data_IF_127833695967
#
_entry.id   IF_127833695967
#
_cell.length_a   1.000
_cell.length_b   1.000
_cell.length_c   1.000
_cell.angle_alpha   90.00
_cell.angle_beta   90.00
_cell.angle_gamma   90.00
#
_symmetry.space_group_name_H-M   'P 1'
#
loop_
_entity.id
_entity.type
_entity.pdbx_description
1 polymer ?
#
# COMPACT_ATOMS: atom_id res chain seq x y z
N UNK A 1 -5.68 92.81 -2.41
CA UNK A 1 -4.73 91.34 -3.48
C UNK A 1 -4.94 90.24 -2.27
N UNK A 2 -5.42 89.39 -2.63
CA UNK A 2 -5.25 88.16 -1.98
C UNK A 2 -4.44 87.46 -2.77
N UNK A 3 -3.42 86.25 -1.75
CA UNK A 3 -2.49 85.34 -1.88
C UNK A 3 -3.12 84.38 -1.02
N UNK A 4 -3.86 84.11 -1.19
CA UNK A 4 -4.11 82.46 -0.37
C UNK A 4 -3.63 81.09 -1.81
N UNK A 5 -2.20 80.91 -0.82
CA UNK A 5 -1.91 79.65 -1.49
C UNK A 5 -1.84 78.27 -1.15
N UNK A 6 -1.87 77.77 -1.91
CA UNK A 6 -1.61 75.95 -1.29
C UNK A 6 -2.60 75.00 -0.55
N UNK A 7 -3.84 74.78 -0.79
CA UNK A 7 -4.73 73.11 -1.02
C UNK A 7 -5.34 72.87 -2.10
N UNK A 8 -4.74 72.34 -3.00
CA UNK A 8 -5.32 71.55 -4.15
C UNK A 8 -4.78 70.49 -5.11
N UNK A 9 -3.88 69.41 -4.67
CA UNK A 9 -3.43 68.64 -5.75
C UNK A 9 -3.25 66.95 -5.03
N UNK A 10 -4.24 66.85 -4.50
CA UNK A 10 -4.76 65.37 -3.84
C UNK A 10 -5.96 65.03 -3.70
N UNK A 11 -6.47 64.67 -4.59
CA UNK A 11 -7.66 64.43 -4.71
C UNK A 11 -8.46 63.39 -5.93
N UNK A 12 -7.54 63.26 -7.13
CA UNK A 12 -8.23 62.86 -8.08
C UNK A 12 -7.50 61.88 -8.91
N UNK A 13 -6.67 60.27 -8.29
CA UNK A 13 -5.89 59.44 -8.63
C UNK A 13 -6.33 57.73 -7.65
N UNK A 14 -7.41 58.35 -6.95
CA UNK A 14 -7.89 57.06 -6.24
C UNK A 14 -9.04 56.23 -6.13
N UNK A 15 -10.00 56.74 -7.64
CA UNK A 15 -11.45 56.62 -7.23
C UNK A 15 -11.50 55.44 -9.13
N UNK A 16 -10.08 55.29 -9.55
CA UNK A 16 -9.56 54.38 -10.75
C UNK A 16 -9.39 53.23 -10.72
N UNK A 17 -8.94 52.75 -9.64
CA UNK A 17 -8.08 51.23 -9.35
C UNK A 17 -9.22 50.10 -8.45
N UNK A 18 -9.72 50.45 -8.11
CA UNK A 18 -11.48 49.31 -7.30
C UNK A 18 -11.43 48.75 -8.17
N UNK A 19 -12.29 48.73 -9.20
CA UNK A 19 -12.84 47.86 -9.89
C UNK A 19 -12.21 46.60 -10.76
N UNK A 20 -11.04 45.84 -10.45
CA UNK A 20 -10.49 45.01 -10.92
C UNK A 20 -10.09 43.92 -10.35
N UNK A 21 -10.24 43.70 -9.41
CA UNK A 21 -10.17 42.56 -8.09
C UNK A 21 -11.54 42.46 -7.36
N UNK A 22 -11.86 41.91 -8.21
CA UNK A 22 -12.67 40.74 -8.32
C UNK A 22 -12.65 39.52 -7.94
N UNK A 23 -11.69 38.57 -6.91
CA UNK A 23 -11.69 37.38 -7.07
C UNK A 23 -12.41 36.98 -7.74
N UNK A 24 -11.85 36.05 -9.21
CA UNK A 24 -12.31 34.74 -9.96
C UNK A 24 -12.97 34.12 -9.09
N UNK A 25 -13.81 34.03 -8.22
CA UNK A 25 -14.55 32.31 -7.70
C UNK A 25 -14.14 31.47 -9.15
N UNK A 26 -13.19 30.91 -8.78
CA UNK A 26 -12.69 29.74 -9.65
C UNK A 26 -13.54 28.59 -9.18
N UNK A 27 -14.44 27.79 -9.83
CA UNK A 27 -15.28 26.91 -9.63
C UNK A 27 -14.53 26.00 -8.33
N UNK A 28 -15.05 26.26 -6.96
CA UNK A 28 -14.15 25.14 -6.33
C UNK A 28 -14.65 23.85 -6.54
N UNK A 29 -13.73 22.98 -7.34
CA UNK A 29 -14.32 21.77 -7.76
C UNK A 29 -14.55 20.75 -6.37
N UNK A 30 -15.70 20.68 -6.77
CA UNK A 30 -16.42 19.63 -5.12
C UNK A 30 -15.70 18.21 -5.01
N UNK A 31 -14.96 18.75 -4.15
CA UNK A 31 -14.28 17.59 -3.63
C UNK A 31 -15.65 15.86 -3.73
N UNK A 32 -15.35 15.51 -5.05
CA UNK A 32 -16.19 14.15 -4.76
C UNK A 32 -16.28 13.48 -3.95
N UNK A 33 -17.50 13.70 -2.73
CA UNK A 33 -17.39 13.28 -1.54
C UNK A 33 -17.37 11.63 -1.76
N UNK A 34 -16.01 11.31 -0.70
CA UNK A 34 -15.54 10.34 -0.97
C UNK A 34 -16.28 9.04 0.03
N UNK A 35 -17.15 8.28 -1.02
CA UNK A 35 -17.93 7.76 -0.70
C UNK A 35 -17.39 6.42 0.28
N UNK A 36 -17.97 6.15 1.36
CA UNK A 36 -17.34 4.76 2.16
C UNK A 36 -17.53 3.71 2.00
N UNK A 37 -16.81 2.57 1.78
CA UNK A 37 -17.33 1.78 0.99
C UNK A 37 -17.72 0.91 2.43
N UNK A 38 -19.02 -0.21 1.91
CA UNK A 38 -19.44 -1.44 2.95
C UNK A 38 -18.25 -1.87 3.81
N UNK A 39 -18.56 -1.81 5.01
CA UNK A 39 -17.99 -2.47 5.71
C UNK A 39 -17.57 -3.97 5.50
N UNK A 40 -16.08 -4.66 5.54
CA UNK A 40 -16.15 -5.87 4.97
C UNK A 40 -16.46 -6.83 6.17
N UNK A 41 -16.87 -8.09 5.70
CA UNK A 41 -17.30 -8.53 6.95
C UNK A 41 -16.21 -9.62 7.24
N UNK A 42 -16.00 -9.96 8.41
CA UNK A 42 -14.61 -10.87 8.59
C UNK A 42 -15.89 -12.43 9.14
N UNK A 43 -14.66 -12.75 8.45
CA UNK A 43 -15.36 -14.54 8.41
C UNK A 43 -14.84 -15.10 9.65
N UNK A 44 -15.48 -16.20 9.78
CA UNK A 44 -15.76 -17.10 11.25
C UNK A 44 -14.33 -18.08 11.44
N UNK A 45 -13.34 -18.10 10.26
CA UNK A 45 -12.54 -19.00 10.37
C UNK A 45 -11.08 -18.22 11.49
N UNK A 46 -10.32 -19.07 11.70
CA UNK A 46 -9.34 -18.37 12.87
C UNK A 46 -8.17 -18.77 11.92
N UNK A 47 -7.08 -18.02 11.56
CA UNK A 47 -6.18 -18.08 10.99
C UNK A 47 -4.71 -19.15 11.18
N UNK A 48 -4.14 -19.64 10.85
CA UNK A 48 -2.62 -20.29 10.72
C UNK A 48 -1.63 -19.88 11.33
N UNK A 49 -2.05 -18.74 11.70
CA UNK A 49 -0.56 -17.91 11.67
C UNK A 49 -0.97 -17.42 13.60
N UNK A 50 -2.20 -17.28 13.97
CA UNK A 50 -2.50 -16.99 15.29
C UNK A 50 -1.59 -17.49 16.34
N UNK A 51 -1.06 -18.95 16.38
CA UNK A 51 -0.32 -19.45 17.09
C UNK A 51 1.00 -18.98 17.41
N UNK A 52 1.55 -18.26 16.31
CA UNK A 52 2.93 -17.82 16.04
C UNK A 52 3.19 -16.86 16.64
N UNK A 53 2.29 -15.79 16.13
CA UNK A 53 3.01 -13.86 16.38
C UNK A 53 2.18 -12.98 17.80
N UNK A 54 1.27 -13.50 18.01
CA UNK A 54 0.82 -12.84 19.28
C UNK A 54 -0.19 -11.82 18.59
N UNK A 55 -0.43 -12.27 17.45
CA UNK A 55 -0.76 -10.73 16.50
C UNK A 55 -2.12 -10.74 16.59
N UNK A 56 -3.22 -9.78 16.19
CA UNK A 56 -4.38 -9.96 15.24
C UNK A 56 -4.66 -10.51 14.38
N UNK A 57 -5.55 -11.34 14.03
CA UNK A 57 -5.71 -11.87 12.37
C UNK A 57 -6.81 -12.34 12.45
N UNK A 58 -7.12 -11.54 11.42
CA UNK A 58 -9.36 -11.75 10.57
C UNK A 58 -8.89 -11.93 9.27
N UNK A 59 -9.26 -12.96 9.09
CA UNK A 59 -9.83 -13.24 7.31
C UNK A 59 -11.10 -12.87 7.11
N UNK A 60 -11.39 -12.35 5.87
CA UNK A 60 -12.43 -11.42 5.72
C UNK A 60 -12.88 -11.77 4.04
N UNK A 61 -13.82 -11.60 3.72
CA UNK A 61 -14.36 -12.06 2.00
C UNK A 61 -14.02 -10.59 1.42
N UNK A 62 -13.38 -11.08 0.23
CA UNK A 62 -12.63 -10.08 -0.76
C UNK A 62 -13.53 -8.48 -1.08
N UNK A 63 -13.27 -7.60 -0.85
CA UNK A 63 -14.43 -6.12 -1.48
C UNK A 63 -14.81 -6.20 -2.94
N UNK A 64 -15.07 -5.49 -3.15
CA UNK A 64 -15.45 -5.00 -4.63
C UNK A 64 -14.12 -4.45 -5.12
N UNK A 65 -13.79 -4.86 -6.34
CA UNK A 65 -12.23 -3.75 -6.68
C UNK A 65 -12.33 -2.23 -6.89
N UNK A 66 -11.70 -2.25 -6.34
CA UNK A 66 -11.45 -0.10 -6.40
C UNK A 66 -9.82 0.47 -7.17
N UNK A 67 -10.01 1.51 -7.79
CA UNK A 67 -8.74 2.12 -8.29
C UNK A 67 -7.76 2.18 -7.11
N UNK A 68 -6.24 2.04 -6.96
CA UNK A 68 -5.76 2.09 -6.16
C UNK A 68 -5.31 3.52 -5.15
N UNK A 69 -5.46 4.38 -6.24
CA UNK A 69 -5.96 5.86 -5.67
C UNK A 69 -6.54 6.00 -5.07
N UNK A 70 -7.67 5.59 -4.90
CA UNK A 70 -9.12 6.03 -4.13
C UNK A 70 -9.19 4.98 -2.97
N UNK A 71 -8.23 3.88 -2.77
CA UNK A 71 -7.77 3.12 -1.73
C UNK A 71 -6.94 4.16 -0.94
N UNK A 72 -5.88 4.50 -1.62
CA UNK A 72 -5.05 5.28 -0.57
C UNK A 72 -5.51 6.23 -0.04
N UNK A 73 -6.60 6.95 -0.57
CA UNK A 73 -7.51 7.84 0.06
C UNK A 73 -8.36 7.85 1.35
N UNK A 74 -8.85 6.44 1.21
CA UNK A 74 -9.74 5.70 1.71
C UNK A 74 -8.22 5.03 3.10
N UNK A 75 -7.54 4.66 3.06
CA UNK A 75 -6.44 4.59 4.05
C UNK A 75 -5.74 5.50 4.74
N UNK A 76 -6.21 6.65 3.75
CA UNK A 76 -5.60 7.68 5.21
C UNK A 76 -7.05 8.83 5.77
N UNK A 77 -7.88 7.78 5.77
CA UNK A 77 -9.35 8.27 6.63
C UNK A 77 -8.87 8.01 8.34
N UNK A 78 -9.57 8.75 9.29
CA UNK A 78 -9.73 8.81 10.61
C UNK A 78 -10.50 7.51 11.00
N UNK A 79 -11.94 7.05 10.37
CA UNK A 79 -12.44 6.09 10.13
C UNK A 79 -11.73 4.71 9.74
N UNK A 80 -11.84 3.26 10.33
CA UNK A 80 -11.36 2.35 9.59
C UNK A 80 -11.65 1.43 10.04
N UNK A 81 -12.56 0.26 9.25
CA UNK A 81 -12.97 -0.74 9.34
C UNK A 81 -12.33 -1.77 10.75
N UNK A 82 -13.95 -2.16 11.52
CA UNK A 82 -13.32 -3.11 12.45
C UNK A 82 -12.00 -4.05 12.39
N UNK A 83 -12.05 -4.64 11.45
CA UNK A 83 -11.08 -5.40 10.57
C UNK A 83 -9.31 -5.37 10.48
N UNK A 84 -9.19 -4.06 10.75
CA UNK A 84 -8.47 -3.30 10.03
C UNK A 84 -8.33 -2.13 9.22
N UNK A 85 -7.30 -2.01 8.54
CA UNK A 85 -7.39 -0.27 7.68
C UNK A 85 -7.76 -0.63 6.17
N UNK A 86 -8.14 0.22 5.52
CA UNK A 86 -8.67 -0.19 4.09
C UNK A 86 -7.94 -0.92 3.02
N UNK A 87 -6.57 -0.03 3.05
CA UNK A 87 -5.28 -0.42 2.56
C UNK A 87 -5.07 -2.07 2.81
N UNK A 88 -4.91 -2.48 4.13
CA UNK A 88 -4.72 -4.29 3.62
C UNK A 88 -5.68 -5.02 3.40
N UNK A 89 -7.01 -4.49 3.34
CA UNK A 89 -8.30 -5.13 2.70
C UNK A 89 -8.37 -4.89 1.46
N UNK A 90 -7.91 -3.91 0.87
CA UNK A 90 -8.00 -3.97 -0.85
C UNK A 90 -6.73 -3.85 -1.34
N UNK A 91 -5.85 -4.32 -0.63
CA UNK A 91 -4.17 -4.90 -1.15
C UNK A 91 -4.77 -6.28 -1.29
N UNK A 92 -5.07 -7.24 -0.34
CA UNK A 92 -4.94 -8.64 -1.29
C UNK A 92 -6.38 -8.81 -1.71
N UNK A 93 -7.16 -7.53 -2.55
CA UNK A 93 -8.23 -8.12 -3.72
C UNK A 93 -7.85 -7.93 -4.78
N UNK A 94 -6.44 -7.40 -5.25
CA UNK A 94 -5.88 -6.83 -6.72
C UNK A 94 -5.28 -8.64 -7.20
N UNK A 95 -4.47 -9.13 -6.44
CA UNK A 95 -4.63 -10.46 -6.66
C UNK A 95 -5.13 -11.76 -7.57
N UNK A 96 -5.39 -11.98 -8.42
CA UNK A 96 -6.89 -13.16 -9.14
C UNK A 96 -6.28 -14.32 -8.45
N UNK A 97 -7.06 -14.76 -7.88
CA UNK A 97 -7.09 -16.50 -7.29
C UNK A 97 -5.85 -17.22 -7.52
N UNK A 98 -6.30 -17.21 -8.80
CA UNK A 98 -5.88 -18.32 -9.53
C UNK A 98 -3.88 -17.68 -10.09
N UNK A 99 -3.81 -16.77 -9.53
CA UNK A 99 -2.59 -16.21 -8.90
C UNK A 99 -1.57 -17.04 -7.99
N UNK A 100 -2.46 -16.79 -6.88
CA UNK A 100 -1.84 -16.78 -5.81
C UNK A 100 -1.77 -18.59 -5.82
N UNK A 101 -2.90 -18.98 -6.00
CA UNK A 101 -3.03 -20.80 -5.85
C UNK A 101 -1.62 -21.44 -6.90
N UNK A 102 -1.45 -20.56 -7.98
CA UNK A 102 -0.21 -21.16 -8.69
C UNK A 102 1.12 -21.30 -7.77
N UNK A 103 0.94 -20.63 -6.73
CA UNK A 103 2.41 -20.17 -5.98
C UNK A 103 2.16 -21.06 -4.41
N UNK A 104 1.02 -21.08 -3.76
CA UNK A 104 0.33 -21.62 -2.65
C UNK A 104 -0.42 -22.70 -2.66
N UNK A 105 -1.14 -23.19 -3.90
CA UNK A 105 -1.99 -24.74 -3.59
C UNK A 105 -3.34 -23.55 -3.87
N UNK A 106 -4.54 -24.44 -3.86
CA UNK A 106 -5.32 -24.22 -4.00
C UNK A 106 -6.10 -23.72 -3.01
N UNK A 107 -5.64 -24.25 -1.47
CA UNK A 107 -6.54 -24.26 -0.23
C UNK A 107 -5.49 -22.70 0.27
N UNK A 108 -5.73 -21.63 -0.10
CA UNK A 108 -5.02 -20.49 0.46
C UNK A 108 -5.78 -19.32 1.28
N UNK A 109 -5.66 -18.62 2.12
CA UNK A 109 -6.46 -17.68 3.21
C UNK A 109 -5.86 -16.19 2.73
N UNK A 110 -6.65 -15.38 2.81
CA UNK A 110 -6.92 -13.96 2.63
C UNK A 110 -6.89 -13.51 3.85
N UNK A 111 -5.53 -12.84 4.56
CA UNK A 111 -6.04 -12.71 6.22
C UNK A 111 -5.39 -11.35 6.15
N UNK A 112 -5.65 -10.25 7.16
CA UNK A 112 -5.20 -9.14 7.51
C UNK A 112 -4.47 -9.10 8.94
N UNK A 113 -3.11 -9.20 8.62
CA UNK A 113 -2.05 -9.43 9.92
C UNK A 113 -2.07 -7.71 10.50
N UNK A 114 -2.69 -7.96 11.71
CA UNK A 114 -2.26 -6.20 13.08
C UNK A 114 -3.18 -5.34 12.47
N UNK A 115 -4.10 -5.55 11.32
CA UNK A 115 -4.97 -4.92 10.57
C UNK A 115 -3.90 -3.80 10.05
N UNK A 116 -2.53 -4.09 9.28
CA UNK A 116 -2.27 -3.35 8.55
C UNK A 116 -1.85 -4.23 7.65
N UNK A 117 -1.47 -5.28 7.26
CA UNK A 117 -0.44 -5.95 6.46
C UNK A 117 -1.80 -7.22 5.81
N UNK A 118 -2.00 -6.90 4.38
CA UNK A 118 -2.31 -8.16 3.63
C UNK A 118 -1.78 -9.31 3.56
N UNK A 119 -1.94 -10.30 4.45
CA UNK A 119 -1.15 -11.81 4.21
C UNK A 119 -2.14 -12.83 3.26
N UNK A 120 -1.66 -13.60 2.56
CA UNK A 120 -2.07 -14.55 1.92
C UNK A 120 -0.99 -15.82 2.75
N UNK A 121 -2.02 -16.74 3.66
CA UNK A 121 -1.06 -17.92 3.85
C UNK A 121 -2.18 -19.37 3.36
N UNK A 122 -1.12 -20.40 3.44
CA UNK A 122 -1.41 -21.64 3.51
C UNK A 122 -1.52 -22.27 4.97
N UNK A 123 -3.41 -22.80 5.27
CA UNK A 123 -3.17 -23.49 6.21
C UNK A 123 -2.54 -24.60 6.28
N UNK A 124 -1.57 -25.60 5.88
CA UNK A 124 -0.86 -26.41 5.64
C UNK A 124 0.43 -26.60 6.79
N UNK A 125 0.31 -27.54 7.87
CA UNK A 125 0.94 -27.37 8.96
C UNK A 125 2.55 -27.05 8.56
N UNK A 126 3.15 -28.09 7.44
CA UNK A 126 4.13 -28.24 7.57
C UNK A 126 5.35 -27.02 6.37
N UNK A 127 4.48 -26.15 5.59
CA UNK A 127 5.45 -25.01 4.73
C UNK A 127 4.07 -23.86 4.46
N UNK A 128 4.59 -23.10 5.40
CA UNK A 128 4.08 -21.78 5.60
C UNK A 128 4.18 -20.56 4.54
N UNK A 129 4.21 -21.23 3.25
CA UNK A 129 4.28 -19.92 2.26
C UNK A 129 3.39 -18.45 2.94
N UNK A 130 4.25 -17.32 3.03
CA UNK A 130 3.67 -16.36 3.24
C UNK A 130 3.98 -15.21 2.37
N UNK A 131 2.47 -14.32 1.40
CA UNK A 131 2.73 -13.45 0.69
C UNK A 131 2.31 -12.16 1.92
N UNK A 132 3.04 -11.17 2.22
CA UNK A 132 2.40 -9.86 2.74
C UNK A 132 2.70 -8.67 2.07
N UNK A 133 1.96 -7.93 1.93
CA UNK A 133 1.37 -7.12 1.16
C UNK A 133 0.81 -5.52 2.23
N UNK A 134 1.60 -4.87 2.02
CA UNK A 134 1.74 -3.35 2.52
C UNK A 134 1.72 -1.45 2.23
N UNK A 135 1.23 -1.05 2.32
CA UNK A 135 1.37 0.17 2.32
C UNK A 135 2.97 0.90 3.61
N UNK A 136 3.91 0.84 3.36
CA UNK A 136 4.92 1.51 3.60
C UNK A 136 4.88 3.10 3.78
N UNK A 137 5.10 4.08 4.95
CA UNK A 137 5.78 5.17 4.85
C UNK A 137 6.77 5.60 5.34
N UNK A 138 7.08 6.52 4.37
CA UNK A 138 8.45 6.80 3.97
C UNK A 138 8.44 7.38 2.26
N UNK A 139 9.73 8.09 2.06
CA UNK A 139 9.96 8.23 0.65
C UNK A 139 10.82 6.97 0.07
N UNK A 140 10.70 6.42 -1.30
CA UNK A 140 11.45 5.22 -1.53
C UNK A 140 13.00 5.30 -0.95
N UNK A 141 13.45 6.38 -0.94
CA UNK A 141 15.34 6.51 -0.84
C UNK A 141 15.54 6.24 0.84
N UNK A 142 14.48 6.60 2.02
CA UNK A 142 14.55 6.64 2.92
C UNK A 142 14.47 5.21 3.35
N UNK A 143 13.92 3.88 2.69
CA UNK A 143 13.64 2.70 2.32
C UNK A 143 15.18 1.91 2.24
N UNK A 144 15.88 2.70 1.20
CA UNK A 144 17.32 1.74 0.30
C UNK A 144 17.98 2.04 1.71
N UNK A 145 18.32 2.24 2.40
CA UNK A 145 18.83 2.09 3.88
C UNK A 145 18.68 0.92 4.89
N UNK A 146 17.68 0.06 4.30
CA UNK A 146 17.18 -0.91 5.85
C UNK A 146 18.24 -1.86 4.88
N UNK A 147 18.26 -2.37 4.35
CA UNK A 147 19.21 -3.21 3.88
C UNK A 147 20.75 -3.52 3.12
N UNK A 148 22.01 -2.99 3.57
CA UNK A 148 23.14 -3.20 2.83
C UNK A 148 23.11 -3.78 1.46
N UNK A 149 22.75 -5.57 1.55
CA UNK A 149 22.23 -6.31 0.78
C UNK A 149 21.37 -5.93 -0.43
N UNK A 150 20.55 -4.63 -0.58
CA UNK A 150 19.32 -5.02 -1.29
C UNK A 150 19.77 -4.08 -2.19
N UNK A 151 19.13 -4.22 -3.94
CA UNK A 151 19.74 -3.61 -4.95
C UNK A 151 18.45 -2.95 -5.28
N UNK A 152 18.79 -1.45 -6.14
CA UNK A 152 17.70 -0.53 -6.97
C UNK A 152 17.99 -1.53 -8.11
N UNK A 153 16.72 -1.90 -8.56
CA UNK A 153 15.99 -2.13 -10.13
C UNK A 153 15.34 -1.28 -11.04
N UNK A 154 15.23 -1.46 -12.15
CA UNK A 154 14.18 -1.12 -12.99
C UNK A 154 13.15 -2.14 -13.01
N UNK A 155 11.84 -2.36 -12.57
CA UNK A 155 11.36 -3.75 -12.83
C UNK A 155 9.86 -2.59 -14.12
N UNK A 156 10.01 -2.91 -14.98
CA UNK A 156 8.75 -2.50 -16.08
C UNK A 156 8.56 -1.10 -16.09
N UNK A 157 10.05 -0.27 -15.71
CA UNK A 157 9.67 1.21 -16.09
C UNK A 157 9.51 1.83 -14.19
N UNK A 158 9.17 1.08 -13.52
CA UNK A 158 8.68 1.33 -12.21
C UNK A 158 10.27 1.11 -11.33
N UNK A 159 10.76 2.41 -10.16
CA UNK A 159 12.11 1.69 -9.16
C UNK A 159 11.52 0.41 -8.21
N UNK A 160 12.11 -0.18 -7.64
CA UNK A 160 11.94 -1.44 -6.93
C UNK A 160 13.12 -1.86 -6.68
N UNK A 161 13.26 -1.47 -5.29
CA UNK A 161 14.26 -2.18 -4.15
C UNK A 161 14.08 -3.76 -4.04
N UNK A 162 15.00 -4.05 -4.45
CA UNK A 162 15.05 -5.69 -3.91
C UNK A 162 15.93 -6.58 -2.92
N UNK A 163 15.09 -6.88 -1.84
CA UNK A 163 15.99 -7.68 -0.63
C UNK A 163 15.82 -8.76 -1.11
N UNK A 164 16.96 -9.82 -1.46
CA UNK A 164 17.62 -10.74 -1.62
C UNK A 164 18.16 -11.65 -0.30
N UNK A 165 17.04 -11.26 0.50
CA UNK A 165 17.97 -11.91 2.04
C UNK A 165 17.21 -13.23 2.38
N UNK A 166 18.97 -13.68 2.84
CA UNK A 166 18.58 -15.31 3.19
C UNK A 166 18.84 -14.99 4.90
N UNK A 167 18.36 -15.26 5.72
CA UNK A 167 17.92 -15.39 7.11
C UNK A 167 18.91 -16.35 7.54
N UNK A 168 18.21 -18.14 6.66
CA UNK A 168 19.12 -18.87 7.11
C UNK A 168 18.75 -20.01 5.85
N UNK A 169 19.76 -20.77 5.66
CA UNK A 169 19.45 -21.46 4.24
C UNK A 169 18.65 -22.19 3.99
N UNK A 170 17.55 -22.31 4.89
CA UNK A 170 16.60 -22.84 4.88
C UNK A 170 15.37 -21.91 4.47
N UNK A 171 15.27 -21.05 4.85
CA UNK A 171 14.54 -19.71 4.74
C UNK A 171 14.65 -19.01 3.08
N UNK A 172 13.92 -18.60 2.25
CA UNK A 172 13.60 -17.69 1.25
C UNK A 172 13.43 -16.53 1.73
N UNK A 173 13.55 -15.20 2.14
CA UNK A 173 12.97 -14.25 1.90
C UNK A 173 13.09 -13.37 0.92
N UNK A 174 12.36 -12.74 0.57
CA UNK A 174 12.26 -11.65 -0.78
C UNK A 174 11.30 -10.48 -0.18
N UNK A 175 12.03 -9.07 -0.41
CA UNK A 175 11.66 -8.30 -0.25
C UNK A 175 11.17 -7.29 -1.32
N UNK A 176 9.81 -7.01 -2.09
CA UNK A 176 10.23 -6.00 -3.16
C UNK A 176 9.51 -4.28 -2.62
N UNK A 177 10.14 -3.56 -2.57
CA UNK A 177 9.31 -1.89 -1.96
C UNK A 177 9.46 -1.50 -3.11
N UNK A 178 8.56 -0.92 -3.88
CA UNK A 178 8.01 -0.72 -5.03
C UNK A 178 7.38 1.37 -4.57
N UNK A 179 8.25 1.99 -5.39
CA UNK A 179 7.25 3.41 -5.28
C UNK A 179 5.71 3.15 -6.10
N UNK A 180 5.00 4.55 -5.22
CA UNK A 180 3.49 4.73 -5.56
C UNK A 180 3.69 5.72 -6.54
N UNK A 181 3.08 5.73 -7.63
CA UNK A 181 2.53 7.16 -8.45
C UNK A 181 1.80 8.36 -7.54
N UNK A 182 2.25 9.26 -7.57
CA UNK A 182 1.15 10.54 -6.92
C UNK A 182 1.18 10.38 -5.23
N UNK A 183 2.08 9.13 -4.95
CA UNK A 183 2.54 9.20 -2.84
C UNK A 183 3.49 9.00 -2.97
N UNK A 184 4.83 10.22 -3.06
CA UNK A 184 6.02 10.41 -2.59
C UNK A 184 6.33 9.55 -1.72
N UNK A 185 5.38 9.80 -0.89
CA UNK A 185 6.03 9.74 1.15
C UNK A 185 5.11 8.39 1.57
N UNK A 186 4.74 7.36 0.49
CA UNK A 186 4.58 6.17 0.51
C UNK A 186 5.04 4.91 -0.48
N UNK A 187 5.33 4.13 -0.08
CA UNK A 187 5.84 2.65 -1.00
C UNK A 187 4.97 1.57 -0.89
N UNK A 188 4.92 0.69 -1.95
CA UNK A 188 4.58 -0.33 -1.50
C UNK A 188 5.35 -2.11 -1.25
N UNK A 189 4.92 -2.34 0.09
CA UNK A 189 6.21 -3.46 0.79
C UNK A 189 5.48 -4.98 -0.03
N UNK A 190 5.89 -5.71 -0.55
CA UNK A 190 5.53 -7.19 -0.92
C UNK A 190 6.96 -8.05 -0.58
N UNK A 191 6.38 -8.52 0.68
CA UNK A 191 7.48 -9.54 1.10
C UNK A 191 6.88 -11.58 0.51
N UNK A 192 7.74 -11.98 0.51
CA UNK A 192 7.51 -13.38 0.40
C UNK A 192 8.19 -14.16 1.49
N UNK A 193 7.50 -14.52 2.18
CA UNK A 193 8.55 -15.73 3.37
C UNK A 193 7.85 -17.21 3.31
N UNK A 194 8.94 -18.18 2.66
CA UNK A 194 8.87 -19.52 2.98
C UNK A 194 9.21 -19.64 4.64
N UNK A 195 8.24 -19.95 5.13
CA UNK A 195 8.30 -20.58 6.65
C UNK A 195 8.14 -21.96 6.77
N UNK A 196 9.34 -22.68 7.66
CA UNK A 196 9.16 -23.78 8.13
C UNK A 196 7.89 -24.52 9.07
N UNK A 197 6.94 -25.46 9.03
CA UNK A 197 5.63 -25.27 9.92
C UNK A 197 6.30 -25.44 11.13
N UNK A 198 5.44 -25.76 12.11
CA UNK A 198 5.02 -25.71 13.74
C UNK A 198 5.70 -27.41 13.81
N UNK A 199 5.36 -28.39 13.04
CA UNK A 199 5.91 -29.64 13.26
C UNK A 199 7.12 -30.61 12.76
N UNK A 200 7.85 -30.17 12.47
CA UNK A 200 8.70 -31.27 11.42
C UNK A 200 10.18 -29.85 11.28
N UNK A 201 11.20 -30.71 11.27
CA UNK A 201 12.72 -31.41 11.81
C UNK A 201 13.08 -31.46 10.19
N UNK A 202 12.54 -31.75 9.45
CA UNK A 202 12.96 -31.89 8.19
C UNK A 202 12.14 -31.18 6.89
N UNK A 203 12.85 -29.92 7.26
CA UNK A 203 12.30 -28.92 5.93
C UNK A 203 12.69 -28.67 4.81
N UNK A 204 11.84 -28.83 4.17
CA UNK A 204 11.85 -28.74 2.38
C UNK A 204 12.83 -27.36 2.12
N UNK A 205 13.81 -27.19 1.02
CA UNK A 205 14.21 -26.42 1.00
C UNK A 205 13.40 -25.06 0.02
N UNK A 206 13.44 -23.76 0.52
CA UNK A 206 13.04 -22.76 0.09
C UNK A 206 13.18 -23.06 -1.32
N UNK A 207 12.25 -22.42 -2.50
CA UNK A 207 12.32 -22.77 -3.78
C UNK A 207 12.84 -21.38 -3.97
N UNK A 208 14.09 -20.33 -3.77
CA UNK A 208 14.57 -19.39 -4.64
C UNK A 208 13.85 -19.10 -6.07
N UNK A 209 14.10 -19.72 -7.05
CA UNK A 209 12.89 -19.34 -8.32
C UNK A 209 11.71 -19.18 -8.04
N UNK A 210 11.15 -20.28 -7.29
CA UNK A 210 9.57 -19.43 -6.95
C UNK A 210 8.81 -18.59 -6.35
N UNK A 211 9.87 -18.34 -5.42
CA UNK A 211 9.68 -16.87 -4.81
C UNK A 211 10.16 -15.67 -5.55
N UNK A 212 11.06 -15.92 -6.45
CA UNK A 212 11.75 -14.66 -7.73
C UNK A 212 10.38 -14.51 -8.46
N UNK A 213 9.67 -15.77 -9.02
CA UNK A 213 8.81 -15.97 -10.01
C UNK A 213 7.44 -15.34 -9.55
N UNK A 214 7.24 -15.65 -8.46
CA UNK A 214 5.91 -14.99 -7.53
C UNK A 214 6.25 -13.26 -7.15
N UNK A 215 7.34 -13.15 -6.78
CA UNK A 215 7.57 -11.86 -6.94
C UNK A 215 7.61 -11.13 -8.16
N UNK A 216 7.77 -11.20 -9.08
CA UNK A 216 7.74 -10.79 -10.07
C UNK A 216 6.21 -10.87 -10.82
N UNK A 217 5.47 -11.75 -11.03
CA UNK A 217 4.03 -11.75 -11.18
C UNK A 217 3.13 -10.98 -10.67
N UNK A 218 3.29 -10.61 -8.53
CA UNK A 218 2.64 -10.23 -8.38
C UNK A 218 2.82 -8.85 -8.15
N UNK A 219 4.31 -8.43 -8.47
CA UNK A 219 4.73 -7.10 -8.54
C UNK A 219 4.37 -6.70 -9.29
N UNK A 220 4.09 -7.11 -11.03
CA UNK A 220 3.38 -6.85 -12.17
C UNK A 220 1.62 -6.23 -11.62
N UNK A 221 1.25 -6.83 -11.17
CA UNK A 221 -0.18 -7.03 -10.89
C UNK A 221 -0.06 -5.70 -9.94
N UNK A 222 0.66 -5.71 -8.70
CA UNK A 222 0.36 -4.42 -8.35
C UNK A 222 0.79 -3.08 -8.69
N UNK A 223 2.07 -2.72 -9.75
CA UNK A 223 2.55 -2.05 -10.65
C UNK A 223 1.34 -1.31 -11.16
N UNK A 224 0.63 -2.49 -12.10
CA UNK A 224 -0.51 -1.82 -13.28
C UNK A 224 -2.21 -1.24 -12.00
N UNK A 225 -1.77 -1.88 -10.50
CA UNK A 225 -2.66 -1.53 -10.08
C UNK A 225 -2.53 0.22 -9.64
N UNK A 226 -1.27 0.38 -9.24
CA UNK A 226 -0.90 1.90 -8.85
C UNK A 226 -0.67 2.96 -9.79
N UNK A 227 -0.89 2.14 -11.19
CA UNK A 227 -0.55 3.70 -12.54
C UNK A 227 -2.14 4.17 -12.34
#
# INVERSE_FOLDING_TARGET
MLIIGVIASIGIVVAGAWFLLTPIDAPRKQSEALVLPPAPTATTNTCASVDRMGATCTEWARPEPRPFKDVLQLNRLPQQPATGNWGALYLCSYPPDEVIARYMGADFRRVVINGFTCSYESPERDMQILFDVYIGSGTFESWTDISPEAEVVDFNGRRVIVDHGVEDPKSAFRSWIMEIPGAPNEVLVMDYKGMAGIGDVDMIPADADKADRAMAELGEIYRKATE
#
